data_IF_881348868761
#
_entry.id   IF_881348868761
#
_cell.length_a   1.000
_cell.length_b   1.000
_cell.length_c   1.000
_cell.angle_alpha   90.00
_cell.angle_beta   90.00
_cell.angle_gamma   90.00
#
_symmetry.space_group_name_H-M   'P 1'
#
loop_
_entity.id
_entity.type
_entity.pdbx_description
1 polymer ?
#
# COMPACT_ATOMS: atom_id res chain seq x y z
N UNK A 1 64.41 21.81 2.98
CA UNK A 1 65.22 22.06 2.02
C UNK A 1 63.72 22.28 0.78
N UNK A 2 63.74 23.73 0.43
CA UNK A 2 62.69 24.34 -0.69
C UNK A 2 61.77 23.53 -1.38
N UNK A 3 61.02 24.52 -1.13
CA UNK A 3 59.22 24.19 -1.89
C UNK A 3 59.91 24.48 -3.29
N UNK A 4 58.52 23.78 -4.40
CA UNK A 4 58.05 24.62 -5.26
C UNK A 4 56.29 24.36 -5.16
N UNK A 5 55.47 25.42 -5.36
CA UNK A 5 54.52 25.91 -5.38
C UNK A 5 54.19 26.32 -6.86
N UNK A 6 53.14 25.38 -7.37
CA UNK A 6 52.68 26.21 -9.21
C UNK A 6 51.27 26.74 -9.03
N UNK A 7 51.12 27.89 -8.77
CA UNK A 7 49.71 28.88 -8.51
C UNK A 7 49.09 28.07 -9.42
N UNK A 8 47.25 27.68 -9.87
CA UNK A 8 46.63 27.59 -11.35
C UNK A 8 45.68 29.06 -11.01
N UNK A 9 45.79 29.91 -11.94
CA UNK A 9 45.55 31.02 -12.65
C UNK A 9 43.52 30.94 -13.17
N UNK A 10 43.18 31.67 -12.63
CA UNK A 10 41.62 31.30 -12.38
C UNK A 10 41.41 32.81 -13.36
N UNK A 11 41.02 32.04 -14.79
CA UNK A 11 40.00 33.08 -15.91
C UNK A 11 39.23 33.64 -15.60
N UNK A 12 38.74 34.82 -15.56
CA UNK A 12 37.40 35.36 -15.78
C UNK A 12 36.61 35.19 -16.49
N UNK A 13 35.63 35.08 -16.21
CA UNK A 13 34.22 35.09 -17.32
C UNK A 13 34.02 36.48 -17.21
N UNK A 14 33.76 37.26 -18.41
CA UNK A 14 32.92 38.63 -18.47
C UNK A 14 31.47 38.29 -18.17
N UNK A 15 30.65 39.57 -18.40
CA UNK A 15 29.28 39.39 -18.11
C UNK A 15 29.02 40.02 -19.07
N UNK A 16 27.74 39.28 -19.81
CA UNK A 16 26.66 39.70 -21.03
C UNK A 16 25.42 40.59 -20.81
N UNK A 17 25.93 41.39 -21.34
CA UNK A 17 24.77 41.97 -21.03
C UNK A 17 22.96 42.09 -21.56
N UNK A 18 22.08 42.68 -21.47
CA UNK A 18 20.41 42.13 -21.21
C UNK A 18 20.25 42.73 -23.08
N UNK A 19 19.16 41.77 -23.25
CA UNK A 19 18.76 42.20 -24.98
C UNK A 19 18.22 40.59 -25.24
N UNK A 20 17.00 40.09 -24.75
CA UNK A 20 16.54 39.22 -25.62
C UNK A 20 14.96 38.67 -24.99
N UNK A 21 13.85 39.64 -25.03
CA UNK A 21 12.37 39.16 -24.70
C UNK A 21 12.21 37.66 -24.96
N UNK A 22 11.80 36.72 -24.04
CA UNK A 22 11.46 35.54 -24.14
C UNK A 22 9.82 35.90 -23.43
N UNK A 23 9.09 35.92 -24.42
CA UNK A 23 6.98 35.75 -24.32
C UNK A 23 6.92 34.26 -23.26
N UNK A 24 6.43 34.46 -22.29
CA UNK A 24 6.07 33.36 -21.47
C UNK A 24 4.92 33.00 -21.46
N UNK A 25 4.91 31.47 -22.46
CA UNK A 25 3.69 30.92 -22.28
C UNK A 25 3.74 30.59 -20.78
N UNK A 26 2.90 31.14 -19.86
CA UNK A 26 2.22 30.02 -18.67
C UNK A 26 2.06 29.09 -18.75
N UNK A 27 2.76 28.13 -17.89
CA UNK A 27 2.55 26.66 -17.50
C UNK A 27 1.22 27.32 -16.29
N UNK A 28 0.05 27.03 -16.50
CA UNK A 28 -1.22 27.48 -15.77
C UNK A 28 -0.34 25.85 -15.28
N UNK A 29 -0.05 26.38 -13.35
CA UNK A 29 -0.06 25.54 -12.21
C UNK A 29 -1.38 24.80 -12.07
N UNK A 30 -1.67 23.35 -12.41
CA UNK A 30 -3.17 23.22 -12.05
C UNK A 30 -3.52 23.56 -10.88
N UNK A 31 -4.74 24.02 -10.24
CA UNK A 31 -5.65 23.99 -9.22
C UNK A 31 -5.18 23.12 -7.96
N UNK A 32 -5.32 23.51 -6.87
CA UNK A 32 -5.16 22.24 -5.80
C UNK A 32 -6.08 21.46 -5.79
N UNK A 33 -5.80 20.27 -5.60
CA UNK A 33 -6.16 18.95 -5.48
C UNK A 33 -8.19 19.55 -4.91
N UNK A 34 -9.08 19.23 -5.11
CA UNK A 34 -10.49 19.38 -4.89
C UNK A 34 -10.23 18.72 -3.38
N UNK A 35 -10.54 20.03 -2.54
CA UNK A 35 -10.76 19.36 -0.83
C UNK A 35 -12.31 19.29 -1.04
N UNK A 36 -12.12 17.67 -0.23
CA UNK A 36 -13.65 17.36 -0.25
C UNK A 36 -14.47 18.30 0.45
N UNK A 37 -15.44 19.40 -0.05
CA UNK A 37 -16.98 20.03 0.17
C UNK A 37 -17.39 19.56 0.96
N UNK A 38 -17.32 20.16 2.76
CA UNK A 38 -18.23 19.18 3.41
C UNK A 38 -19.88 19.71 3.24
N UNK A 39 -20.02 20.38 2.31
CA UNK A 39 -21.33 21.19 2.00
C UNK A 39 -22.11 20.86 0.94
N UNK A 40 -21.82 19.53 0.40
CA UNK A 40 -22.67 18.89 -0.80
C UNK A 40 -24.03 18.15 0.02
N UNK A 41 -24.83 18.73 -0.48
CA UNK A 41 -26.06 18.30 0.08
C UNK A 41 -26.28 16.72 -0.23
N UNK A 42 -26.56 15.57 0.68
CA UNK A 42 -26.96 14.59 0.42
C UNK A 42 -28.12 14.27 -0.60
N UNK A 43 -27.94 13.64 -1.60
CA UNK A 43 -29.00 13.37 -2.51
C UNK A 43 -30.00 12.60 -1.64
N UNK A 44 -31.28 12.95 -1.75
CA UNK A 44 -32.28 12.57 -0.87
C UNK A 44 -32.55 11.30 -1.06
N UNK A 45 -33.61 10.64 0.43
CA UNK A 45 -33.81 9.26 0.46
C UNK A 45 -33.89 8.95 -0.67
N UNK A 46 -33.21 8.01 -1.45
CA UNK A 46 -33.88 6.61 -1.95
C UNK A 46 -35.18 6.13 -1.38
N UNK A 47 -36.34 6.62 -2.35
CA UNK A 47 -37.74 5.18 -2.48
C UNK A 47 -37.33 3.98 -2.32
N UNK A 48 -38.38 3.23 -2.19
CA UNK A 48 -37.51 1.50 -1.95
C UNK A 48 -37.05 1.20 -3.48
N UNK A 49 -35.74 0.70 -3.29
CA UNK A 49 -35.22 0.23 -4.61
C UNK A 49 -35.86 -1.32 -4.19
N UNK A 50 -36.47 -1.79 -5.56
CA UNK A 50 -36.89 -2.64 -6.17
C UNK A 50 -35.82 -3.84 -5.72
N UNK A 51 -35.60 -4.57 -5.02
CA UNK A 51 -35.20 -5.55 -4.49
C UNK A 51 -34.60 -6.69 -5.69
N UNK A 52 -33.57 -6.49 -6.29
CA UNK A 52 -32.89 -7.29 -7.67
C UNK A 52 -32.13 -8.64 -7.02
N UNK A 53 -31.24 -8.14 -5.62
CA UNK A 53 -30.06 -8.95 -5.44
C UNK A 53 -30.51 -9.70 -4.04
N UNK A 54 -30.78 -11.03 -3.87
CA UNK A 54 -30.91 -11.91 -2.88
C UNK A 54 -30.06 -11.69 -1.69
N UNK A 55 -30.36 -10.78 -0.73
CA UNK A 55 -29.56 -10.64 0.73
C UNK A 55 -28.49 -11.90 0.96
N UNK A 56 -28.79 -13.25 0.47
CA UNK A 56 -28.32 -14.45 0.58
C UNK A 56 -26.84 -14.02 0.03
N UNK A 57 -26.80 -13.49 -1.41
CA UNK A 57 -25.74 -13.47 -2.24
C UNK A 57 -24.89 -12.29 -1.63
N UNK A 58 -25.26 -11.97 -0.83
CA UNK A 58 -24.23 -10.14 -0.36
C UNK A 58 -22.98 -11.34 0.39
N UNK A 59 -21.78 -10.92 1.00
CA UNK A 59 -21.25 -11.34 1.89
C UNK A 59 -21.57 -10.55 3.19
N UNK A 60 -21.17 -11.59 4.10
CA UNK A 60 -21.44 -11.22 5.45
C UNK A 60 -21.05 -9.76 6.08
N UNK A 61 -21.65 -8.96 7.25
CA UNK A 61 -21.46 -7.97 7.52
C UNK A 61 -19.67 -8.38 8.03
N UNK A 62 -18.90 -8.05 8.21
CA UNK A 62 -17.69 -7.98 8.89
C UNK A 62 -17.29 -7.12 10.07
N UNK A 63 -17.78 -5.64 9.50
CA UNK A 63 -17.32 -4.41 10.04
C UNK A 63 -18.42 -3.35 10.16
N UNK A 64 -18.56 -2.63 10.83
CA UNK A 64 -19.48 -1.69 11.10
C UNK A 64 -19.29 -0.61 9.82
N UNK A 65 -17.92 -0.18 9.14
CA UNK A 65 -17.62 0.44 8.37
C UNK A 65 -18.02 -0.28 6.71
N UNK A 66 -18.03 -1.63 6.88
CA UNK A 66 -17.92 -2.53 5.65
C UNK A 66 -19.49 -2.36 4.97
N UNK A 67 -20.02 -1.90 3.89
CA UNK A 67 -21.37 -1.75 3.17
C UNK A 67 -20.93 -3.57 2.14
N UNK A 68 -21.80 -4.25 2.73
CA UNK A 68 -21.76 -5.62 1.77
C UNK A 68 -22.36 -5.40 0.20
N UNK A 69 -22.72 -4.24 0.10
CA UNK A 69 -23.69 -4.08 -1.43
C UNK A 69 -22.87 -3.57 -2.09
N UNK A 70 -21.61 -3.10 -2.08
CA UNK A 70 -20.31 -2.95 -2.69
C UNK A 70 -18.80 -4.35 -2.63
N UNK A 71 -18.82 -4.88 -1.99
CA UNK A 71 -18.54 -6.38 -2.42
C UNK A 71 -18.90 -7.56 -2.68
N UNK A 72 -17.83 -8.52 -3.08
CA UNK A 72 -17.94 -10.14 -3.19
C UNK A 72 -16.95 -10.62 -2.49
N UNK A 73 -17.33 -11.75 -2.35
CA UNK A 73 -16.10 -12.34 -1.17
C UNK A 73 -15.19 -12.88 -2.55
N UNK A 74 -13.85 -13.25 -2.47
CA UNK A 74 -12.79 -13.59 -3.42
C UNK A 74 -13.25 -14.77 -3.42
N UNK A 75 -13.51 -15.73 -4.76
CA UNK A 75 -13.54 -17.67 -4.49
C UNK A 75 -12.00 -17.83 -4.43
N UNK A 76 -12.12 -19.13 -3.52
CA UNK A 76 -11.03 -19.63 -3.11
C UNK A 76 -10.13 -19.66 -1.47
N UNK A 77 -10.78 -18.51 -1.54
CA UNK A 77 -10.29 -17.78 0.22
C UNK A 77 -11.30 -18.16 1.17
N UNK A 78 -12.30 -18.68 1.38
CA UNK A 78 -13.35 -19.25 1.91
C UNK A 78 -12.87 -19.82 3.30
N UNK A 79 -11.25 -20.34 2.84
CA UNK A 79 -10.40 -21.07 4.42
C UNK A 79 -10.01 -19.64 4.98
N UNK A 80 -10.00 -18.30 4.86
CA UNK A 80 -8.94 -17.45 6.17
C UNK A 80 -10.09 -17.51 7.27
N UNK A 81 -9.04 -17.53 8.19
CA UNK A 81 -9.42 -17.21 9.60
C UNK A 81 -9.27 -15.60 10.46
N UNK A 82 -7.97 -15.52 10.17
CA UNK A 82 -7.93 -14.29 10.89
C UNK A 82 -7.98 -13.00 9.62
N UNK A 83 -8.42 -13.19 7.98
CA UNK A 83 -8.40 -12.26 7.40
C UNK A 83 -9.47 -12.21 6.72
N UNK A 84 -9.86 -11.30 6.44
CA UNK A 84 -12.00 -10.96 5.26
C UNK A 84 -10.88 -10.42 3.86
N UNK A 85 -11.22 -11.18 2.60
CA UNK A 85 -11.15 -10.54 1.35
C UNK A 85 -12.06 -10.60 0.17
N UNK A 86 -12.10 -9.34 -0.06
CA UNK A 86 -13.41 -8.61 -0.98
C UNK A 86 -12.74 -8.05 -2.08
N UNK A 87 -13.59 -8.80 -3.26
CA UNK A 87 -13.76 -7.68 -4.61
C UNK A 87 -14.56 -6.56 -4.13
N UNK A 88 -14.20 -5.38 -5.10
CA UNK A 88 -15.28 -4.51 -4.97
C UNK A 88 -15.94 -4.97 -6.06
N UNK A 89 -17.36 -3.94 -6.05
CA UNK A 89 -18.22 -4.23 -7.50
C UNK A 89 -19.08 -2.95 -7.24
N UNK A 90 -19.40 -2.81 -8.81
CA UNK A 90 -20.63 -2.11 -9.08
C UNK A 90 -22.21 -2.97 -9.46
N UNK A 91 -22.86 -2.87 -8.64
CA UNK A 91 -24.49 -3.21 -8.71
C UNK A 91 -25.29 -2.33 -9.55
N UNK A 92 -26.20 -2.67 -10.40
CA UNK A 92 -26.70 -1.56 -10.82
C UNK A 92 -28.53 -2.59 -11.52
N UNK A 93 -29.44 -2.13 -11.31
CA UNK A 93 -30.62 -2.72 -11.65
C UNK A 93 -31.31 -1.75 -12.86
N UNK A 94 -31.69 -2.28 -13.41
CA UNK A 94 -32.16 -1.55 -14.89
C UNK A 94 -33.67 -2.39 -15.33
N UNK A 95 -33.98 -2.08 -16.17
CA UNK A 95 -35.10 -2.32 -16.87
C UNK A 95 -34.45 -3.70 -17.65
N UNK A 96 -33.44 -3.72 -18.09
CA UNK A 96 -33.10 -5.45 -18.43
C UNK A 96 -32.29 -6.09 -17.60
N UNK A 97 -32.52 -6.47 -16.11
CA UNK A 97 -32.38 -6.78 -15.49
C UNK A 97 -30.90 -6.35 -14.30
N UNK A 98 -31.04 -7.15 -13.65
CA UNK A 98 -29.48 -6.70 -12.17
C UNK A 98 -28.19 -7.00 -13.06
N UNK A 99 -27.30 -6.14 -12.87
CA UNK A 99 -25.88 -6.77 -13.21
C UNK A 99 -24.98 -6.12 -12.40
N UNK A 100 -24.03 -7.24 -12.49
CA UNK A 100 -22.53 -7.13 -11.32
C UNK A 100 -21.62 -6.68 -12.42
N UNK A 101 -21.00 -5.94 -11.81
CA UNK A 101 -19.22 -5.32 -12.19
C UNK A 101 -17.96 -5.31 -11.51
N UNK A 102 -17.54 -6.13 -11.99
CA UNK A 102 -15.86 -5.96 -10.86
C UNK A 102 -15.44 -4.70 -11.32
N UNK A 103 -14.93 -4.15 -10.42
CA UNK A 103 -14.01 -2.93 -9.94
C UNK A 103 -12.66 -3.65 -9.40
N UNK A 104 -11.78 -2.77 -10.20
CA UNK A 104 -9.94 -2.59 -10.12
C UNK A 104 -9.52 -2.91 -8.64
N UNK A 105 -10.35 -3.07 -7.80
CA UNK A 105 -9.86 -3.19 -6.48
C UNK A 105 -10.48 -4.10 -5.41
N UNK A 106 -9.42 -4.35 -4.87
CA UNK A 106 -9.79 -5.37 -3.46
C UNK A 106 -9.80 -5.01 -2.00
N UNK A 107 -10.20 -5.33 -1.21
CA UNK A 107 -9.93 -4.91 0.45
C UNK A 107 -9.93 -6.35 0.92
N UNK A 108 -8.49 -6.09 2.02
CA UNK A 108 -7.88 -7.22 2.75
C UNK A 108 -7.88 -6.80 3.74
N UNK A 109 -8.84 -7.05 4.74
CA UNK A 109 -8.90 -6.75 6.42
C UNK A 109 -8.95 -7.87 7.58
N UNK A 110 -7.34 -7.00 8.12
CA UNK A 110 -7.69 -8.37 9.24
C UNK A 110 -8.81 -8.55 10.33
N UNK A 111 -9.44 -9.62 10.53
CA UNK A 111 -10.30 -9.95 11.18
C UNK A 111 -10.44 -10.62 12.39
N UNK A 112 -9.63 -10.28 13.33
CA UNK A 112 -9.16 -10.52 15.17
C UNK A 112 -9.68 -9.22 15.77
N UNK A 113 -11.07 -8.91 15.32
CA UNK A 113 -11.21 -7.10 16.34
C UNK A 113 -11.37 -7.40 17.74
N UNK A 114 -11.73 -8.95 18.12
CA UNK A 114 -11.17 -9.03 19.86
C UNK A 114 -10.02 -8.89 20.59
N UNK A 115 -8.73 -8.91 19.71
CA UNK A 115 -7.56 -8.77 19.70
C UNK A 115 -6.63 -7.76 19.56
N UNK A 116 -7.95 -6.47 18.70
CA UNK A 116 -7.25 -5.11 18.37
C UNK A 116 -6.50 -5.65 17.11
N UNK A 117 -6.89 -6.47 16.39
CA UNK A 117 -6.09 -7.15 14.74
C UNK A 117 -4.86 -7.35 15.39
N UNK A 118 -4.82 -7.49 16.32
CA UNK A 118 -2.95 -8.46 16.30
C UNK A 118 -2.84 -9.27 15.23
N UNK A 119 -1.39 -9.54 14.96
CA UNK A 119 -1.13 -10.31 13.97
C UNK A 119 -0.59 -11.50 14.22
N UNK A 120 -0.54 -12.61 14.11
CA UNK A 120 0.09 -14.18 14.56
C UNK A 120 0.47 -14.86 13.60
N UNK A 121 1.55 -15.56 13.23
CA UNK A 121 1.94 -15.98 12.16
C UNK A 121 1.02 -17.04 11.31
N UNK A 122 -0.19 -17.14 11.18
CA UNK A 122 -1.15 -17.65 10.40
C UNK A 122 -1.45 -16.51 10.23
N UNK A 123 -1.65 -15.72 10.84
CA UNK A 123 -2.27 -14.12 10.07
C UNK A 123 -1.47 -13.88 9.09
N UNK A 124 -0.29 -13.85 9.50
CA UNK A 124 1.29 -13.24 7.97
C UNK A 124 0.65 -14.31 7.25
N UNK A 125 0.80 -15.47 6.76
CA UNK A 125 0.65 -16.26 6.13
C UNK A 125 -0.18 -16.05 5.42
N UNK A 126 -1.67 -15.67 5.62
CA UNK A 126 -3.26 -15.20 4.75
C UNK A 126 -2.68 -14.44 4.33
N UNK A 127 -2.12 -13.09 5.10
CA UNK A 127 -2.09 -11.87 4.25
C UNK A 127 -0.79 -12.01 3.06
N UNK A 128 -0.10 -12.67 3.41
CA UNK A 128 0.59 -12.94 2.14
C UNK A 128 0.05 -13.81 0.82
N UNK A 129 -0.65 -14.22 1.47
CA UNK A 129 -1.39 -15.24 0.50
C UNK A 129 -2.49 -14.65 -0.37
N UNK A 130 -2.87 -13.72 0.23
CA UNK A 130 -4.30 -12.26 -0.15
C UNK A 130 -3.57 -11.74 -1.11
N UNK A 131 -2.21 -10.73 -0.73
CA UNK A 131 -1.47 -9.96 -1.52
C UNK A 131 -0.70 -10.34 -2.50
N UNK A 132 0.06 -11.40 -2.47
CA UNK A 132 0.53 -12.24 -3.65
C UNK A 132 -0.92 -12.77 -4.61
N UNK A 133 -1.77 -13.18 -4.27
CA UNK A 133 -3.46 -13.15 -5.24
C UNK A 133 -3.52 -12.01 -5.83
N UNK A 134 -3.17 -11.00 -4.91
CA UNK A 134 -4.13 -9.42 -5.55
C UNK A 134 -2.31 -9.02 -6.53
N UNK A 135 -1.40 -9.42 -6.38
CA UNK A 135 -0.44 -9.21 -7.37
C UNK A 135 -0.48 -9.19 -8.18
N UNK A 136 -0.74 -11.36 -8.44
CA UNK A 136 -0.93 -11.78 -10.04
C UNK A 136 -2.12 -11.45 -10.37
N UNK A 137 -3.48 -10.68 -10.09
CA UNK A 137 -4.29 -10.27 -10.50
C UNK A 137 -4.62 -9.00 -11.65
N UNK A 138 -4.55 -9.77 -13.04
CA UNK A 138 -4.09 -8.40 -14.08
C UNK A 138 -5.33 -7.63 -13.85
N UNK A 139 -6.72 -7.97 -13.09
CA UNK A 139 -7.69 -7.09 -13.05
C UNK A 139 -7.94 -6.38 -12.08
N UNK A 140 -7.00 -6.40 -11.07
CA UNK A 140 -6.46 -5.32 -9.59
C UNK A 140 -5.65 -4.49 -9.77
N UNK A 141 -6.21 -3.12 -9.88
CA UNK A 141 -4.89 -2.35 -9.72
C UNK A 141 -4.77 -1.11 -8.31
N UNK A 142 -5.64 -1.71 -7.47
CA UNK A 142 -5.62 -0.95 -6.06
C UNK A 142 -5.76 -2.23 -4.74
N UNK A 143 -5.34 -2.13 -3.80
CA UNK A 143 -5.41 -2.70 -2.59
C UNK A 143 -5.55 -1.87 -1.60
N UNK A 144 -6.74 -2.44 -0.85
CA UNK A 144 -7.06 -1.53 0.38
C UNK A 144 -6.94 -2.26 1.29
N UNK A 145 -5.79 -2.06 2.09
CA UNK A 145 -5.58 -2.71 3.46
C UNK A 145 -6.12 -2.09 5.20
N UNK A 146 -7.03 -2.88 5.45
CA UNK A 146 -7.71 -2.59 6.99
C UNK A 146 -8.08 -3.29 8.03
N UNK A 147 -8.63 -2.75 9.21
CA UNK A 147 -9.06 -3.71 9.99
C UNK A 147 -10.33 -3.98 10.01
N UNK A 148 -11.25 -5.16 10.16
CA UNK A 148 -12.93 -5.26 10.70
C UNK A 148 -12.54 -4.64 12.24
N UNK A 149 -13.64 -4.14 12.80
CA UNK A 149 -14.08 -3.66 13.89
C UNK A 149 -15.39 -3.42 13.83
N UNK A 150 -15.85 -2.74 14.93
CA UNK A 150 -15.14 -2.51 16.58
C UNK A 150 -15.19 -4.12 17.19
N UNK A 151 -14.44 -4.14 18.34
CA UNK A 151 -14.26 -4.90 19.39
C UNK A 151 -15.38 -5.24 19.95
N UNK A 152 -15.51 -6.55 20.44
CA UNK A 152 -16.83 -7.15 20.72
C UNK A 152 -16.21 -6.88 22.58
N UNK A 153 -15.56 -6.30 22.71
CA UNK A 153 -15.25 -6.43 24.23
C UNK A 153 -15.80 -4.85 23.98
N UNK A 154 -15.15 -4.03 23.99
CA UNK A 154 -15.05 -2.69 24.68
C UNK A 154 -15.75 -1.72 22.97
N UNK A 155 -16.26 -1.54 22.30
CA UNK A 155 -16.36 -1.07 20.74
C UNK A 155 -14.99 -0.19 20.45
N UNK A 156 -14.04 -0.32 21.15
CA UNK A 156 -12.77 -0.14 20.37
C UNK A 156 -12.27 -0.20 19.14
N UNK A 157 -11.30 0.50 18.02
CA UNK A 157 -11.31 0.35 16.59
C UNK A 157 -9.99 -0.18 16.48
N UNK A 158 -9.26 -0.86 15.74
CA UNK A 158 -7.93 -1.10 15.28
C UNK A 158 -7.89 -1.23 13.75
N UNK A 159 -6.72 -0.86 13.06
CA UNK A 159 -6.57 -1.26 11.98
C UNK A 159 -5.49 -2.33 12.13
N UNK A 160 -4.34 -2.32 13.02
CA UNK A 160 -3.84 -3.80 13.42
C UNK A 160 -2.93 -3.18 14.69
N UNK A 161 -2.99 -3.93 16.10
CA UNK A 161 -2.25 -3.62 17.00
C UNK A 161 -0.78 -4.55 16.97
N UNK A 162 -0.40 -5.02 15.86
CA UNK A 162 1.05 -5.20 15.78
C UNK A 162 1.18 -6.61 15.90
N UNK A 163 2.31 -7.37 16.38
CA UNK A 163 2.22 -8.99 16.96
C UNK A 163 2.11 -9.25 17.66
N UNK A 164 1.23 -10.73 18.05
CA UNK A 164 0.72 -10.99 19.18
C UNK A 164 1.02 -11.10 20.31
N UNK A 165 1.60 -10.61 21.14
CA UNK A 165 2.43 -10.94 22.48
C UNK A 165 2.09 -12.10 23.02
N UNK A 166 0.70 -12.37 23.43
CA UNK A 166 0.46 -13.75 23.91
C UNK A 166 0.97 -14.95 23.70
N UNK A 167 1.20 -15.09 22.14
CA UNK A 167 2.01 -16.34 21.70
C UNK A 167 3.63 -16.24 21.41
N UNK A 168 4.04 -14.91 21.52
CA UNK A 168 5.32 -14.26 21.64
C UNK A 168 6.18 -15.28 22.57
N UNK A 169 7.12 -16.33 22.45
CA UNK A 169 7.64 -17.03 23.23
C UNK A 169 9.47 -16.52 23.52
N UNK A 170 10.31 -17.09 23.84
CA UNK A 170 11.42 -16.67 24.14
C UNK A 170 12.28 -16.91 22.69
N UNK A 171 11.57 -18.25 21.62
CA UNK A 171 12.27 -18.20 20.49
C UNK A 171 11.77 -17.35 19.45
N UNK A 172 10.76 -16.87 19.33
CA UNK A 172 10.43 -15.51 18.69
C UNK A 172 8.82 -15.85 18.66
N UNK A 173 7.74 -15.46 17.81
CA UNK A 173 5.97 -16.25 17.61
C UNK A 173 6.17 -17.58 17.69
N UNK A 174 5.13 -18.45 17.72
CA UNK A 174 4.53 -19.29 17.73
C UNK A 174 2.95 -19.27 16.89
N UNK A 175 3.08 -20.50 16.35
CA UNK A 175 1.54 -20.89 15.58
C UNK A 175 0.40 -21.24 16.43
N UNK A 176 0.88 -22.13 17.52
CA UNK A 176 -0.06 -21.92 18.53
C UNK A 176 0.73 -21.70 19.73
N UNK A 177 -0.15 -21.26 20.98
CA UNK A 177 -0.30 -21.16 22.11
C UNK A 177 -0.36 -22.44 23.14
N UNK A 178 -0.77 -23.80 22.72
CA UNK A 178 -0.46 -25.10 23.16
C UNK A 178 0.63 -25.63 22.38
N UNK A 179 1.05 -25.92 23.44
CA UNK A 179 2.32 -26.95 23.15
C UNK A 179 2.26 -28.52 23.19
N UNK A 180 0.83 -28.75 23.58
CA UNK A 180 0.31 -29.95 23.44
C UNK A 180 -0.89 -29.95 22.26
N UNK A 181 -0.82 -28.93 21.38
CA UNK A 181 -1.62 -29.11 20.23
C UNK A 181 -0.76 -29.90 19.08
N UNK A 182 -2.33 -31.21 18.55
CA UNK A 182 -1.66 -32.08 17.74
C UNK A 182 -0.85 -31.66 16.14
N UNK A 183 -0.89 -30.44 16.20
CA UNK A 183 0.01 -29.96 14.84
C UNK A 183 1.05 -28.92 15.33
N UNK A 184 1.66 -28.85 16.57
CA UNK A 184 2.81 -28.55 16.82
C UNK A 184 3.96 -29.13 16.50
N UNK A 185 4.07 -30.68 16.00
CA UNK A 185 4.85 -30.66 15.63
C UNK A 185 5.04 -30.82 14.07
N UNK A 186 4.22 -30.46 13.49
CA UNK A 186 3.86 -30.36 11.60
C UNK A 186 4.57 -28.97 11.02
N UNK A 187 5.02 -28.35 11.77
CA UNK A 187 5.21 -26.85 11.39
C UNK A 187 6.76 -27.08 11.23
N UNK A 188 7.63 -26.65 10.61
CA UNK A 188 9.01 -26.35 10.09
C UNK A 188 9.62 -25.81 10.95
N UNK A 189 10.46 -26.53 11.98
CA UNK A 189 10.88 -25.22 13.12
C UNK A 189 12.02 -24.49 12.41
N UNK A 190 12.23 -24.32 11.34
CA UNK A 190 12.90 -23.11 10.47
C UNK A 190 12.22 -21.75 10.31
N UNK A 191 10.96 -22.32 10.19
CA UNK A 191 9.40 -21.14 10.02
C UNK A 191 9.35 -21.00 11.46
N UNK A 192 8.87 -21.67 12.78
CA UNK A 192 8.94 -21.32 14.00
C UNK A 192 9.58 -19.93 14.25
N UNK A 193 9.17 -19.61 15.31
CA UNK A 193 9.13 -18.14 15.56
C UNK A 193 9.71 -17.16 14.49
N UNK A 194 9.81 -17.17 13.49
CA UNK A 194 10.08 -15.88 13.00
C UNK A 194 8.52 -15.65 12.23
N UNK A 195 8.44 -14.29 12.15
CA UNK A 195 6.94 -13.39 12.18
C UNK A 195 7.60 -12.58 10.50
N UNK A 196 6.78 -13.33 9.64
CA UNK A 196 7.71 -13.47 8.01
C UNK A 196 6.40 -11.79 7.35
N UNK A 197 6.42 -11.13 8.80
CA UNK A 197 5.71 -9.83 8.39
C UNK A 197 6.53 -9.07 7.47
N UNK A 198 8.14 -8.73 7.77
CA UNK A 198 9.22 -8.42 6.50
C UNK A 198 8.82 -8.80 5.09
N UNK A 199 8.52 -9.90 5.29
CA UNK A 199 8.37 -10.32 3.32
C UNK A 199 6.64 -9.50 3.05
N UNK A 200 5.65 -9.61 3.53
CA UNK A 200 4.97 -9.13 3.85
C UNK A 200 4.70 -7.61 3.12
N UNK A 201 5.71 -6.88 3.87
CA UNK A 201 6.24 -5.24 3.93
C UNK A 201 6.98 -5.32 2.59
N UNK A 202 7.97 -6.04 2.04
CA UNK A 202 8.39 -6.08 0.93
C UNK A 202 7.62 -6.60 -0.38
N UNK A 203 6.75 -7.37 -0.05
CA UNK A 203 5.78 -7.83 -0.98
C UNK A 203 4.54 -6.04 -1.46
N UNK A 204 4.29 -5.64 -0.19
CA UNK A 204 3.59 -4.38 -0.74
C UNK A 204 4.35 -3.38 -1.09
N UNK A 205 5.61 -3.41 -0.79
CA UNK A 205 6.85 -2.82 -1.38
C UNK A 205 6.78 -2.65 -2.35
N UNK A 206 6.73 -3.83 -3.49
CA UNK A 206 7.78 -4.12 -4.66
C UNK A 206 6.25 -4.48 -5.50
N UNK A 207 5.13 -5.07 -5.40
CA UNK A 207 3.76 -5.08 -5.98
C UNK A 207 3.27 -4.63 -7.17
N UNK A 208 3.51 -4.55 -8.20
CA UNK A 208 2.82 -3.22 -9.29
C UNK A 208 1.56 -3.12 -9.11
N UNK A 209 0.67 -2.43 -7.75
CA UNK A 209 -0.45 -2.23 -7.22
C UNK A 209 -0.46 -1.19 -6.38
N UNK A 210 -1.15 -0.25 -6.65
CA UNK A 210 -1.41 0.93 -4.99
C UNK A 210 -1.91 0.01 -4.17
N UNK A 211 -0.93 0.26 -2.97
CA UNK A 211 -1.64 -0.52 -1.80
C UNK A 211 -2.21 0.81 -0.55
N UNK A 212 -3.31 0.61 -0.01
CA UNK A 212 -4.03 1.72 0.91
C UNK A 212 -4.16 1.50 1.81
N UNK A 213 -3.24 2.26 2.97
CA UNK A 213 -3.70 1.63 4.32
C UNK A 213 -4.78 2.47 4.73
N UNK A 214 -6.04 1.64 4.93
CA UNK A 214 -7.43 2.47 5.53
C UNK A 214 -7.18 2.31 7.20
N UNK A 215 -6.56 3.20 7.86
CA UNK A 215 -7.24 3.19 9.45
C UNK A 215 -7.97 3.79 10.23
N UNK A 216 -9.21 2.27 10.42
CA UNK A 216 -9.95 3.28 11.09
C UNK A 216 -9.72 2.67 12.97
N UNK A 217 -8.46 2.43 13.22
CA UNK A 217 -8.35 2.76 14.46
C UNK A 217 -6.77 2.56 15.07
N UNK A 218 -6.84 1.87 16.02
CA UNK A 218 -5.14 1.65 16.35
C UNK A 218 -4.31 0.76 15.17
N UNK A 219 -3.16 1.58 15.20
CA UNK A 219 -2.06 1.36 14.35
C UNK A 219 -1.01 0.89 15.10
N UNK A 220 -0.39 -0.15 15.55
CA UNK A 220 0.80 -0.32 16.56
C UNK A 220 1.92 -1.13 16.53
N UNK A 221 2.93 -0.55 16.50
CA UNK A 221 4.00 -2.04 16.73
C UNK A 221 4.28 -1.86 14.93
N UNK A 222 3.81 -3.26 14.70
CA UNK A 222 3.80 -4.37 13.06
C UNK A 222 2.93 -3.42 13.00
N UNK A 223 2.20 -3.25 12.89
CA UNK A 223 0.45 -2.66 12.36
C UNK A 223 0.53 -1.07 11.92
N UNK A 224 1.73 -0.61 12.74
CA UNK A 224 1.91 1.10 12.36
C UNK A 224 2.97 0.97 11.00
N UNK A 225 3.78 -0.41 11.31
CA UNK A 225 4.54 -0.16 9.65
C UNK A 225 4.54 -0.67 9.07
N UNK A 226 2.97 -1.52 8.64
CA UNK A 226 2.23 -1.53 7.55
C UNK A 226 1.62 -0.38 7.06
N UNK A 227 1.20 0.53 7.73
CA UNK A 227 0.57 1.73 7.12
C UNK A 227 1.64 2.54 6.41
N UNK A 228 3.23 2.60 7.05
CA UNK A 228 3.92 3.42 6.99
C UNK A 228 4.75 3.01 5.40
N UNK A 229 4.79 1.40 5.26
CA UNK A 229 5.04 0.58 4.50
C UNK A 229 4.00 0.85 2.63
N UNK A 230 2.61 0.86 3.19
CA UNK A 230 1.53 1.69 2.29
C UNK A 230 2.35 2.10 1.43
N UNK A 231 1.58 2.55 0.21
CA UNK A 231 2.14 3.50 -0.89
C UNK A 231 0.86 5.21 -0.75
N UNK A 232 -0.15 5.09 0.05
CA UNK A 232 -0.72 5.84 0.67
C UNK A 232 -1.92 5.20 1.70
N UNK A 233 -2.06 6.37 2.63
CA UNK A 233 -2.55 6.06 3.79
C UNK A 233 -3.86 7.05 4.22
N UNK A 234 -5.09 6.65 4.39
CA UNK A 234 -6.29 7.52 4.98
C UNK A 234 -6.48 7.20 6.48
N UNK A 235 -7.15 7.82 7.16
CA UNK A 235 -7.42 7.51 8.59
C UNK A 235 -8.36 8.16 9.22
N UNK A 236 -8.64 7.63 10.27
CA UNK A 236 -10.21 7.68 10.71
C UNK A 236 -10.14 9.14 11.56
N UNK A 237 -10.57 10.41 11.72
CA UNK A 237 -10.22 11.44 12.76
C UNK A 237 -11.03 11.08 14.09
N UNK A 238 -11.45 10.52 14.02
CA UNK A 238 -12.20 10.10 15.73
C UNK A 238 -11.25 8.59 16.53
N UNK A 239 -11.13 7.40 15.29
CA UNK A 239 -10.25 6.45 16.20
C UNK A 239 -9.02 6.06 15.70
N UNK A 240 -8.36 6.93 14.58
CA UNK A 240 -7.26 6.44 14.03
C UNK A 240 -6.24 7.03 15.35
N UNK A 241 -5.83 5.85 15.74
CA UNK A 241 -4.24 6.23 16.96
C UNK A 241 -3.11 5.62 16.17
N UNK A 242 -1.74 6.12 16.13
CA UNK A 242 -0.26 5.41 15.85
C UNK A 242 0.35 5.25 17.10
N UNK A 243 1.11 4.25 17.06
CA UNK A 243 1.98 4.78 18.04
C UNK A 243 3.05 3.76 17.65
N UNK A 244 4.68 3.20 17.75
CA UNK A 244 5.42 2.41 17.83
C UNK A 244 5.97 1.89 18.98
N UNK A 245 5.64 1.08 19.33
CA UNK A 245 5.18 0.11 20.32
C UNK A 245 6.65 -0.91 20.69
N UNK A 246 7.59 -0.85 19.70
CA UNK A 246 8.09 -2.00 19.91
C UNK A 246 9.21 -1.94 21.45
N UNK A 247 9.84 -0.83 21.09
CA UNK A 247 10.78 -0.31 22.44
C UNK A 247 10.19 -0.82 23.89
N UNK A 248 8.95 -0.74 24.11
CA UNK A 248 8.00 -0.99 25.07
C UNK A 248 7.92 -2.51 25.37
N UNK A 249 8.42 -3.38 24.56
CA UNK A 249 8.10 -4.73 24.82
C UNK A 249 9.54 -5.58 24.32
N UNK A 250 10.37 -4.63 24.57
CA UNK A 250 11.90 -5.69 23.72
C UNK A 250 12.04 -6.01 22.28
N UNK A 251 11.28 -5.44 21.59
CA UNK A 251 11.92 -5.37 19.74
C UNK A 251 12.36 -3.96 19.30
N UNK A 252 12.40 -4.13 17.92
CA UNK A 252 12.84 -3.00 17.55
C UNK A 252 12.22 -3.73 15.64
N UNK A 253 11.79 -2.28 15.36
CA UNK A 253 11.28 -2.76 13.90
C UNK A 253 12.64 -2.29 13.04
N UNK A 254 13.19 -3.57 12.64
CA UNK A 254 14.50 -3.67 11.87
C UNK A 254 13.91 -3.51 10.30
N UNK A 255 13.04 -3.61 9.91
CA UNK A 255 12.26 -3.59 8.80
C UNK A 255 12.32 -2.18 7.84
N UNK A 256 11.44 -1.86 6.59
CA UNK A 256 11.08 -0.54 6.22
C UNK A 256 10.90 0.15 7.12
N UNK A 257 9.60 0.20 8.06
CA UNK A 257 8.99 0.91 8.58
C UNK A 257 9.72 2.36 9.32
N UNK A 258 11.03 2.13 10.33
CA UNK A 258 11.39 3.06 10.53
C UNK A 258 12.14 3.99 9.39
N UNK A 259 13.27 2.82 8.49
CA UNK A 259 13.38 3.75 7.60
C UNK A 259 12.59 4.80 6.39
N UNK A 260 11.24 4.32 5.88
CA UNK A 260 10.58 5.08 5.39
C UNK A 260 10.19 6.48 6.11
N UNK A 261 9.47 5.20 7.64
CA UNK A 261 9.15 7.22 8.42
C UNK A 261 9.85 8.08 8.40
N UNK A 262 10.99 7.87 8.35
CA UNK A 262 12.00 8.96 8.69
C UNK A 262 12.09 10.17 7.56
N UNK A 263 11.64 9.08 6.45
CA UNK A 263 11.66 9.81 5.05
C UNK A 263 10.18 10.47 4.90
N UNK A 264 9.39 10.53 5.47
CA UNK A 264 8.12 10.47 5.36
C UNK A 264 8.08 11.88 6.71
N UNK A 265 8.15 12.16 7.25
CA UNK A 265 7.85 13.01 8.51
C UNK A 265 9.45 13.02 9.35
N UNK A 266 10.16 13.17 8.65
CA UNK A 266 11.88 13.41 8.86
C UNK A 266 12.31 12.54 10.51
N UNK A 267 13.72 12.88 10.55
CA UNK A 267 14.77 12.36 11.55
C UNK A 267 14.65 12.21 12.57
N UNK A 268 14.22 13.63 12.71
CA UNK A 268 13.74 13.59 14.58
C UNK A 268 12.55 13.31 14.57
N UNK A 269 11.78 13.93 13.94
CA UNK A 269 10.05 13.61 14.58
C UNK A 269 10.42 11.62 14.37
N UNK A 270 10.55 10.64 13.66
CA UNK A 270 10.74 9.39 13.43
C UNK A 270 11.33 8.86 15.02
N UNK A 271 12.33 9.15 14.94
CA UNK A 271 13.26 9.36 16.62
C UNK A 271 12.63 9.63 17.89
N UNK A 272 11.73 10.66 17.67
CA UNK A 272 10.43 10.72 19.03
C UNK A 272 9.91 9.41 19.23
N UNK A 273 9.09 9.25 17.93
CA UNK A 273 7.70 8.43 17.92
C UNK A 273 8.66 6.83 18.63
N UNK A 274 9.69 6.21 17.29
CA UNK A 274 10.42 5.32 18.04
C UNK A 274 10.73 4.91 19.50
N UNK A 275 11.78 5.99 19.96
CA UNK A 275 12.45 5.88 21.15
C UNK A 275 11.83 6.20 22.09
N UNK A 276 10.51 7.44 22.17
CA UNK A 276 9.56 7.76 23.24
C UNK A 276 8.29 6.73 23.21
N UNK A 277 7.97 5.85 22.18
CA UNK A 277 6.74 4.96 22.21
C UNK A 277 5.63 5.88 22.13
N UNK A 278 5.65 7.23 22.13
CA UNK A 278 4.01 8.29 22.68
C UNK A 278 3.10 7.61 21.50
N UNK A 279 2.02 7.91 21.89
CA UNK A 279 0.79 8.02 20.72
C UNK A 279 1.09 9.58 20.16
N UNK A 280 0.33 9.35 18.89
CA UNK A 280 0.15 10.62 18.86
C UNK A 280 -1.18 10.10 17.24
N UNK A 281 -2.21 11.20 17.13
CA UNK A 281 -3.58 11.33 16.44
C UNK A 281 -2.97 11.12 15.32
N UNK A 282 -4.50 11.44 14.62
CA UNK A 282 -4.28 11.08 12.70
C UNK A 282 -4.12 12.60 12.72
N UNK A 283 -4.98 14.08 12.96
CA UNK A 283 -4.55 15.27 12.77
C UNK A 283 -2.97 15.38 13.10
N UNK A 284 -1.73 14.53 13.86
CA UNK A 284 -0.38 15.04 14.03
C UNK A 284 0.20 14.15 12.77
N UNK A 285 -0.51 12.77 12.44
CA UNK A 285 0.03 11.75 11.36
C UNK A 285 -0.24 12.70 10.35
N UNK A 286 -1.28 13.61 9.69
CA UNK A 286 -1.35 14.58 8.76
C UNK A 286 -0.45 15.74 8.22
N UNK A 287 -0.61 16.15 9.62
CA UNK A 287 0.56 17.31 9.61
C UNK A 287 2.10 16.86 9.67
N UNK A 288 2.30 15.67 10.04
CA UNK A 288 4.06 15.38 9.46
C UNK A 288 4.10 14.87 8.05
N UNK A 289 2.89 14.63 7.62
CA UNK A 289 2.98 13.90 6.25
C UNK A 289 3.36 12.34 6.51
N UNK A 290 2.93 11.47 7.35
CA UNK A 290 2.43 10.46 7.48
C UNK A 290 1.48 9.67 6.86
N UNK A 291 0.23 10.48 6.64
CA UNK A 291 -0.63 10.12 6.19
C UNK A 291 -1.19 11.08 4.95
N UNK A 292 -2.06 10.71 4.36
CA UNK A 292 -2.67 11.19 2.69
C UNK A 292 -3.74 12.01 3.56
N UNK A 293 -4.53 11.52 3.95
CA UNK A 293 -5.70 12.38 4.37
C UNK A 293 -6.38 11.83 5.44
N UNK A 294 -7.63 12.78 6.53
CA UNK A 294 -7.81 12.14 7.70
C UNK A 294 -9.46 13.07 7.43
N UNK A 295 -10.76 11.71 7.40
CA UNK A 295 -11.87 11.80 7.12
C UNK A 295 -12.50 11.29 8.38
N UNK A 296 -14.13 11.47 8.74
CA UNK A 296 -14.86 10.86 9.71
C UNK A 296 -14.80 9.45 9.41
N UNK A 297 -14.97 8.59 10.35
CA UNK A 297 -15.24 7.41 10.81
C UNK A 297 -15.70 6.52 9.36
N UNK A 298 -17.32 7.36 9.36
CA UNK A 298 -18.49 6.76 8.76
C UNK A 298 -18.32 7.21 7.09
N UNK A 299 -16.80 7.91 7.12
CA UNK A 299 -16.59 8.14 5.97
C UNK A 299 -15.59 7.53 4.87
N UNK A 300 -14.59 6.10 5.83
CA UNK A 300 -13.48 6.13 5.60
C UNK A 300 -13.76 4.80 4.53
N UNK A 301 -14.79 3.88 4.38
CA UNK A 301 -15.07 2.94 3.21
C UNK A 301 -15.07 3.77 1.66
N UNK A 302 -16.02 5.34 1.91
CA UNK A 302 -16.36 5.97 0.32
C UNK A 302 -14.86 6.50 0.54
N UNK A 303 -14.25 7.56 1.34
CA UNK A 303 -13.12 8.05 0.76
C UNK A 303 -12.14 6.97 0.06
N UNK A 304 -12.07 5.83 1.11
CA UNK A 304 -10.87 4.48 0.23
C UNK A 304 -11.27 4.07 -1.04
N UNK A 305 -12.73 3.92 -1.32
CA UNK A 305 -13.22 3.90 -2.99
C UNK A 305 -12.91 4.93 -3.78
N UNK A 306 -13.14 6.05 -3.25
CA UNK A 306 -12.94 7.38 -4.18
C UNK A 306 -11.46 7.21 -4.70
N UNK A 307 -10.38 7.09 -3.72
CA UNK A 307 -9.05 6.74 -3.83
C UNK A 307 -8.61 5.45 -4.70
N UNK A 308 -9.29 4.32 -4.75
CA UNK A 308 -9.35 3.48 -6.06
C UNK A 308 -9.94 3.81 -7.12
N UNK A 309 -11.15 4.43 -7.01
CA UNK A 309 -11.65 5.14 -8.38
C UNK A 309 -11.01 6.06 -9.40
N UNK A 310 -10.23 6.97 -8.31
CA UNK A 310 -9.23 7.98 -8.88
C UNK A 310 -7.83 6.99 -9.85
N UNK A 311 -7.24 6.42 -8.71
CA UNK A 311 -6.49 5.47 -9.48
C UNK A 311 -6.53 4.83 -10.82
N UNK A 312 -8.44 3.98 -10.78
CA UNK A 312 -8.54 3.12 -11.97
C UNK A 312 -8.44 4.36 -13.22
N UNK A 313 -8.62 5.47 -12.66
CA UNK A 313 -8.74 6.69 -14.21
C UNK A 313 -7.37 6.53 -14.94
N UNK A 314 -6.34 6.22 -14.28
CA UNK A 314 -4.64 6.65 -14.41
C UNK A 314 -3.96 5.50 -15.29
N UNK A 315 -3.32 5.54 -16.53
CA UNK A 315 -2.22 3.98 -16.95
C UNK A 315 -2.19 3.66 -16.05
N UNK A 316 -2.26 2.35 -15.98
CA UNK A 316 -2.10 1.30 -15.00
C UNK A 316 -0.40 1.00 -15.35
N UNK A 317 0.07 1.45 -16.32
CA UNK A 317 1.81 1.03 -16.41
C UNK A 317 2.72 2.02 -16.21
N UNK A 318 1.95 3.86 -16.18
CA UNK A 318 2.91 4.98 -15.56
C UNK A 318 2.67 4.40 -13.97
N UNK A 319 1.66 3.82 -13.66
CA UNK A 319 1.46 4.06 -12.05
C UNK A 319 2.73 3.41 -11.83
N UNK A 320 2.82 1.63 -12.12
CA UNK A 320 3.62 0.42 -12.14
C UNK A 320 5.23 1.29 -12.41
N UNK A 321 5.39 1.98 -13.06
CA UNK A 321 6.51 2.86 -13.04
C UNK A 321 7.05 4.23 -12.28
N UNK A 322 5.64 4.67 -11.71
CA UNK A 322 6.13 5.44 -10.58
C UNK A 322 6.33 4.91 -9.25
N UNK A 323 5.79 4.28 -9.11
CA UNK A 323 6.04 3.49 -7.59
C UNK A 323 7.53 2.67 -7.66
N UNK A 324 7.55 2.02 -8.69
CA UNK A 324 9.01 1.44 -9.08
C UNK A 324 10.50 2.23 -9.12
N UNK A 325 9.96 3.27 -9.57
CA UNK A 325 11.15 4.86 -9.28
C UNK A 325 11.16 5.10 -8.68
N UNK A 326 10.16 5.69 -7.40
CA UNK A 326 10.11 5.92 -6.38
C UNK A 326 11.00 5.09 -5.08
N UNK A 327 10.79 4.08 -5.47
CA UNK A 327 11.94 2.91 -4.45
C UNK A 327 13.04 2.80 -4.93
N UNK A 328 13.22 2.88 -6.21
CA UNK A 328 14.56 2.65 -6.68
C UNK A 328 15.90 3.05 -6.05
N UNK A 329 15.44 4.33 -6.07
CA UNK A 329 16.44 5.12 -4.79
C UNK A 329 16.64 4.68 -3.62
N UNK A 330 15.70 4.27 -2.93
CA UNK A 330 15.94 3.88 -1.81
C UNK A 330 16.51 2.55 -1.55
N UNK A 331 16.16 1.47 -2.33
CA UNK A 331 16.46 -0.08 -2.69
C UNK A 331 17.41 -0.17 -3.28
N UNK A 332 18.28 0.61 -3.65
CA UNK A 332 19.85 -0.47 -4.30
C UNK A 332 19.38 -0.90 -5.12
N UNK A 333 20.75 -2.27 -5.29
CA UNK A 333 20.49 -2.60 -6.10
C UNK A 333 19.41 -4.01 -6.01
N UNK A 334 18.08 -3.97 -5.19
CA UNK A 334 17.30 -4.88 -4.90
C UNK A 334 16.07 -4.03 -5.47
N UNK A 335 15.87 -2.74 -5.34
CA UNK A 335 14.95 -1.94 -6.56
C UNK A 335 15.42 -2.12 -7.57
N UNK A 336 16.61 -2.05 -8.57
CA UNK A 336 17.40 -1.82 -9.45
C UNK A 336 16.61 -3.34 -10.18
N UNK A 337 16.68 -4.30 -9.78
CA UNK A 337 16.08 -5.51 -9.82
C UNK A 337 14.38 -5.97 -9.96
N UNK A 338 13.72 -5.09 -9.55
CA UNK A 338 12.41 -4.96 -9.65
C UNK A 338 12.26 -3.71 -10.80
N UNK A 339 12.86 -2.86 -10.56
CA UNK A 339 12.84 -2.02 -12.01
C UNK A 339 12.79 -2.69 -13.04
N UNK A 340 14.14 -3.18 -13.12
CA UNK A 340 14.81 -4.18 -14.51
C UNK A 340 13.29 -4.86 -14.80
N UNK A 341 12.79 -6.04 -14.11
CA UNK A 341 12.05 -6.81 -14.64
C UNK A 341 10.65 -6.06 -15.52
N UNK A 342 10.19 -5.08 -15.21
CA UNK A 342 9.11 -4.62 -15.78
C UNK A 342 10.18 -3.11 -17.06
N UNK A 343 10.89 -2.53 -17.13
CA UNK A 343 11.78 -2.19 -17.89
C UNK A 343 12.20 -3.56 -19.24
N UNK A 344 12.94 -4.30 -18.78
CA UNK A 344 12.67 -5.13 -19.64
C UNK A 344 11.55 -6.26 -20.49
N UNK A 345 10.58 -5.88 -20.03
CA UNK A 345 9.41 -6.37 -20.16
C UNK A 345 8.91 -5.63 -21.46
N UNK A 346 9.05 -4.12 -20.88
CA UNK A 346 8.44 -3.26 -22.28
C UNK A 346 9.62 -2.95 -23.30
N UNK A 347 10.89 -3.46 -23.15
CA UNK A 347 11.89 -3.26 -24.00
C UNK A 347 11.44 -4.81 -24.77
N UNK A 348 10.89 -5.46 -24.57
CA UNK A 348 10.73 -6.94 -26.01
C UNK A 348 9.50 -6.67 -26.18
N UNK A 349 8.71 -5.43 -25.74
CA UNK A 349 7.50 -4.83 -27.07
C UNK A 349 8.14 -3.74 -28.13
N UNK A 350 9.10 -3.40 -27.97
CA UNK A 350 9.74 -2.85 -29.42
C UNK A 350 10.20 -3.76 -30.67
N UNK A 351 10.13 -2.59 -31.81
CA UNK A 351 10.65 -3.24 -32.62
C UNK A 351 11.74 -3.64 -33.13
N UNK A 352 12.64 -3.03 -31.71
CA UNK A 352 13.96 -3.64 -32.02
C UNK A 352 14.35 -4.98 -31.38
N UNK A 353 13.61 -5.03 -30.34
CA UNK A 353 13.76 -6.38 -30.04
C UNK A 353 13.02 -7.54 -30.60
N UNK A 354 12.50 -7.24 -31.55
CA UNK A 354 11.53 -8.07 -32.60
C UNK A 354 12.29 -8.08 -33.82
N UNK A 355 13.59 -7.00 -34.36
CA UNK A 355 14.57 -7.15 -35.18
C UNK A 355 15.81 -8.43 -34.54
N UNK A 356 16.29 -7.61 -33.28
CA UNK A 356 17.28 -8.56 -32.59
C UNK A 356 16.98 -10.27 -32.19
N UNK A 357 15.52 -10.33 -32.07
CA UNK A 357 15.40 -11.67 -32.57
C UNK A 357 15.46 -12.41 -34.04
N UNK A 358 14.53 -11.83 -34.52
CA UNK A 358 14.49 -12.64 -35.78
C UNK A 358 15.76 -12.83 -36.38
N UNK A 359 16.57 -11.66 -36.32
CA UNK A 359 18.09 -11.88 -36.44
C UNK A 359 18.81 -13.06 -35.97
N UNK A 360 18.64 -13.12 -35.07
CA UNK A 360 19.27 -14.42 -34.11
C UNK A 360 18.62 -15.87 -34.61
N UNK A 361 17.37 -15.90 -34.73
CA UNK A 361 16.65 -16.86 -35.48
C UNK A 361 17.25 -17.03 -36.79
N UNK A 362 17.08 -16.48 -37.66
CA UNK A 362 18.03 -16.79 -39.17
C UNK A 362 19.06 -16.44 -39.33
N UNK A 363 19.56 -16.74 -38.41
CA UNK A 363 21.21 -16.53 -38.49
C UNK A 363 21.99 -15.72 -39.03
N UNK A 364 21.73 -14.65 -39.12
CA UNK A 364 22.31 -13.12 -40.04
C UNK A 364 22.37 -11.97 -38.99
N UNK A 365 23.17 -10.76 -39.43
CA UNK A 365 23.47 -9.87 -38.47
C UNK A 365 22.10 -9.38 -38.58
N UNK A 366 22.25 -8.50 -37.08
CA UNK A 366 20.80 -7.47 -37.12
C UNK A 366 21.03 -6.29 -37.77
N UNK A 367 19.87 -5.81 -38.25
CA UNK A 367 20.12 -3.99 -38.85
C UNK A 367 19.58 -3.28 -38.19
N UNK A 368 20.34 -2.31 -37.39
CA UNK A 368 20.00 -1.07 -36.52
C UNK A 368 19.84 -0.14 -37.33
N UNK A 369 19.98 0.03 -38.63
CA UNK A 369 19.94 1.14 -39.61
C UNK A 369 19.02 2.04 -39.43
N UNK A 370 17.49 1.13 -39.32
CA UNK A 370 15.89 1.43 -39.37
C UNK A 370 15.93 2.69 -37.86
N UNK A 371 16.71 2.26 -37.05
CA UNK A 371 16.34 2.65 -35.86
C UNK A 371 16.92 4.16 -34.79
N UNK A 372 16.53 5.52 -34.63
CA UNK A 372 17.24 6.27 -34.27
C UNK A 372 18.01 5.72 -32.62
N UNK A 373 18.83 6.99 -32.51
CA UNK A 373 19.79 6.64 -31.39
C UNK A 373 19.64 7.49 -30.18
N UNK A 374 18.44 8.42 -31.09
CA UNK A 374 17.60 9.44 -29.69
C UNK A 374 16.60 9.56 -30.33
N UNK A 375 15.17 9.65 -29.60
CA UNK A 375 14.24 10.14 -29.81
C UNK A 375 13.94 11.98 -29.33
#
# INVERSE_FOLDING_TARGET
>A
MRASGRGLLVRGLAPCGPGGGFEGHGLSLGAPSPRLDPGAARPGAAGPLARVWDVSDLPPQVSETFDPTRWRAVAGFEDLTDLTYHRGVERTSGPDGAAERDLPVVRVAFDRPEVRNAFRPHTVDELYRVLDHARMSSDVGTVLLTGNGPSPKDGGWAFCSGGDQRIRGRDGYRYTSDPDAEHADAIDPARAGRLHILEVQRLIRTMPKVVVAVVGGWAAGGGHSLHVVADLTIASRQHARFMQTDANVGSFDGGYGSALLARQVGQKRAREIFFLAREYSAEDALAWGAVNDVVDHDQLEDAALEYARIIATKSPQAIRMLKFAFNLADDGLAGQQVFAGEATRLAYMTDEAVEGRDAFLQRRDPDWSGFPYAY
#
